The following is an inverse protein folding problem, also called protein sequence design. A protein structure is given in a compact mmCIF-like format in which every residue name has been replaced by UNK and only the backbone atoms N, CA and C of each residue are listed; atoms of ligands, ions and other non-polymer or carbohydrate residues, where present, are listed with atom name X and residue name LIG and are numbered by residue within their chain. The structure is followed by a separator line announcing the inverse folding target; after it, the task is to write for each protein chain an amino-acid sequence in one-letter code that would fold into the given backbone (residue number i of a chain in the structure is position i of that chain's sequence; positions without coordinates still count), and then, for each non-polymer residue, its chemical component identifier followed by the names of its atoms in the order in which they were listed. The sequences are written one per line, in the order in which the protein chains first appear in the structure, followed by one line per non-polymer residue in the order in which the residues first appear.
data_IF_434663241475
#
_entry.id   IF_434663241475
#
_cell.length_a   1.000
_cell.length_b   1.000
_cell.length_c   1.000
_cell.angle_alpha   90.00
_cell.angle_beta   90.00
_cell.angle_gamma   90.00
#
_symmetry.space_group_name_H-M   'P 1'
#
loop_
_entity.id
_entity.type
_entity.pdbx_description
1 polymer ?
#
# COMPACT_ATOMS: atom_id res chain seq x y z
N UNK A 1 16.31 -2.60 -2.26
CA UNK A 1 15.99 -3.89 -1.68
C UNK A 1 16.51 -4.87 -3.14
N UNK A 2 17.96 -5.01 -2.66
CA UNK A 2 18.97 -6.16 -3.77
C UNK A 2 19.42 -7.17 -3.13
N UNK A 3 18.97 -7.80 -2.00
CA UNK A 3 19.55 -8.57 -0.91
C UNK A 3 18.81 -10.04 -1.46
N UNK A 4 19.82 -10.89 -1.44
CA UNK A 4 19.12 -12.58 -1.77
C UNK A 4 18.13 -13.03 -1.04
N UNK A 5 17.44 -13.85 -1.33
CA UNK A 5 16.75 -14.23 -0.18
C UNK A 5 17.60 -15.03 0.63
N UNK A 6 18.82 -15.99 0.84
CA UNK A 6 19.17 -16.15 1.78
C UNK A 6 19.74 -14.95 2.36
N UNK A 7 20.40 -13.77 2.40
CA UNK A 7 21.03 -12.78 2.87
C UNK A 7 19.46 -11.99 3.53
N UNK A 8 18.61 -12.04 3.00
CA UNK A 8 17.00 -11.81 3.67
C UNK A 8 16.41 -12.61 4.90
N UNK A 9 16.55 -13.95 4.58
CA UNK A 9 16.55 -14.84 5.89
C UNK A 9 17.80 -14.82 6.93
N UNK A 10 18.60 -14.66 6.34
CA UNK A 10 19.79 -13.99 7.81
C UNK A 10 19.69 -13.24 8.56
N UNK A 11 19.34 -11.76 7.52
CA UNK A 11 19.03 -10.78 8.29
C UNK A 11 17.92 -10.65 9.29
N UNK A 12 16.57 -11.08 9.10
CA UNK A 12 15.48 -11.58 9.56
C UNK A 12 16.19 -11.95 11.24
N UNK A 13 16.57 -13.22 10.92
CA UNK A 13 17.36 -14.26 12.18
C UNK A 13 17.83 -13.24 12.69
N UNK A 14 18.88 -12.36 12.44
CA UNK A 14 20.15 -11.53 13.10
C UNK A 14 19.43 -10.14 14.08
N UNK A 15 18.13 -10.02 13.34
CA UNK A 15 17.40 -9.31 13.71
C UNK A 15 16.53 -9.21 15.10
N UNK A 16 15.77 -10.76 14.76
CA UNK A 16 14.72 -10.76 15.80
C UNK A 16 15.54 -11.26 16.89
N UNK A 17 17.35 -11.71 16.87
CA UNK A 17 17.66 -12.13 17.92
C UNK A 17 18.78 -10.86 18.83
N UNK A 18 18.64 -10.05 17.85
CA UNK A 18 19.02 -8.21 18.65
C UNK A 18 17.92 -8.11 20.13
N UNK A 19 18.84 -7.59 21.04
CA UNK A 19 18.68 -7.27 22.21
C UNK A 19 18.20 -6.04 22.53
N UNK A 20 18.18 -5.22 21.54
CA UNK A 20 18.17 -3.98 21.57
C UNK A 20 17.17 -3.03 21.24
N UNK A 21 16.45 -2.04 21.03
CA UNK A 21 15.40 -1.33 20.45
C UNK A 21 15.84 -1.19 18.90
N UNK A 22 15.39 -1.62 17.76
CA UNK A 22 15.28 -1.86 16.37
C UNK A 22 14.18 -0.34 16.06
N UNK A 23 14.47 0.07 14.89
CA UNK A 23 13.88 1.14 14.60
C UNK A 23 14.18 1.12 12.66
N UNK A 24 13.41 0.50 12.33
CA UNK A 24 13.28 0.49 10.84
C UNK A 24 12.06 0.70 9.95
N UNK A 25 12.83 1.01 8.39
CA UNK A 25 12.12 2.10 7.45
C UNK A 25 12.32 0.81 6.06
N UNK A 26 10.87 0.01 5.53
CA UNK A 26 10.92 -0.67 5.24
C UNK A 26 9.62 -0.64 3.80
N UNK A 27 9.36 -0.76 2.75
CA UNK A 27 8.21 -1.05 2.42
C UNK A 27 7.83 -2.60 2.01
N UNK A 28 8.59 -3.83 2.44
CA UNK A 28 8.61 -5.08 2.55
C UNK A 28 7.71 -5.88 3.48
N UNK A 29 6.31 -5.93 3.59
CA UNK A 29 5.50 -6.40 4.18
C UNK A 29 6.02 -7.81 5.06
N UNK A 30 6.64 -8.64 4.07
CA UNK A 30 6.43 -9.80 4.45
C UNK A 30 7.75 -9.46 5.27
N UNK A 31 8.79 -8.77 5.31
CA UNK A 31 10.00 -8.78 6.00
C UNK A 31 9.60 -8.28 7.09
N UNK A 32 8.66 -7.32 7.51
CA UNK A 32 8.28 -6.28 8.78
C UNK A 32 7.67 -7.32 9.86
N UNK A 33 6.68 -7.72 9.06
CA UNK A 33 5.40 -8.79 9.72
C UNK A 33 6.17 -9.54 11.01
N UNK A 34 7.41 -10.50 10.23
CA UNK A 34 7.70 -11.50 11.53
C UNK A 34 8.40 -10.65 12.88
N UNK A 35 8.97 -9.19 12.21
CA UNK A 35 9.84 -8.61 13.36
C UNK A 35 9.67 -7.08 13.89
N UNK A 36 8.88 -6.94 13.57
CA UNK A 36 8.56 -5.55 14.30
C UNK A 36 7.27 -5.87 15.02
N UNK A 37 7.25 -5.40 15.99
CA UNK A 37 6.17 -5.36 17.13
C UNK A 37 4.99 -4.25 17.29
N UNK A 38 5.52 -3.30 16.90
CA UNK A 38 5.01 -1.82 16.58
C UNK A 38 5.29 -1.07 15.05
N UNK A 39 4.13 -0.15 14.54
CA UNK A 39 4.45 0.35 13.51
C UNK A 39 3.91 1.86 13.91
N UNK A 40 4.91 2.25 13.48
CA UNK A 40 4.57 3.88 13.52
C UNK A 40 4.53 4.03 11.86
N UNK A 41 3.11 5.07 11.64
CA UNK A 41 2.46 5.54 10.59
C UNK A 41 2.83 6.41 10.18
N UNK A 42 2.82 7.26 9.11
CA UNK A 42 3.38 8.23 9.00
C UNK A 42 2.13 8.92 7.87
N UNK A 43 1.22 10.08 7.96
CA UNK A 43 -0.18 10.08 6.90
C UNK A 43 -0.42 11.33 7.36
N UNK A 44 -0.30 12.08 6.12
CA UNK A 44 -1.07 13.80 6.49
C UNK A 44 -0.26 14.16 7.49
N UNK A 45 1.33 14.82 7.27
CA UNK A 45 2.17 15.54 8.24
C UNK A 45 1.98 15.12 9.78
N UNK A 46 1.35 13.80 9.93
CA UNK A 46 0.84 13.21 10.84
C UNK A 46 1.54 12.02 11.56
N UNK A 47 1.56 11.50 12.65
CA UNK A 47 2.25 10.09 13.09
C UNK A 47 1.29 9.26 13.86
N UNK A 48 1.46 7.76 13.58
CA UNK A 48 0.04 7.40 14.41
C UNK A 48 0.20 6.04 15.08
N UNK A 49 0.58 5.71 16.24
CA UNK A 49 1.44 4.46 16.59
C UNK A 49 0.21 3.17 16.74
N UNK A 50 0.51 1.85 16.52
CA UNK A 50 -0.12 0.75 16.10
C UNK A 50 0.45 -0.69 17.13
N UNK A 51 0.37 -0.98 17.89
CA UNK A 51 0.85 -2.30 18.39
C UNK A 51 0.40 -3.35 17.61
N UNK A 52 1.35 -4.31 17.51
CA UNK A 52 1.32 -5.40 16.49
C UNK A 52 2.20 -5.29 15.04
N UNK A 53 2.08 -6.69 14.58
CA UNK A 53 2.79 -6.61 13.56
C UNK A 53 2.49 -5.94 12.12
N UNK A 54 3.08 -6.36 11.14
CA UNK A 54 2.14 -5.33 9.90
C UNK A 54 1.00 -5.45 9.53
N UNK A 55 0.39 -7.15 9.74
CA UNK A 55 -0.36 -7.66 9.26
C UNK A 55 -1.69 -6.78 10.51
N UNK A 56 -1.54 -7.30 11.53
CA UNK A 56 -2.27 -6.65 13.04
C UNK A 56 -2.27 -5.00 12.49
N UNK A 57 -1.31 -4.05 11.89
CA UNK A 57 -1.92 -2.74 11.51
C UNK A 57 -2.70 -2.24 10.58
N UNK A 58 -2.58 -3.37 9.29
CA UNK A 58 -3.57 -2.95 7.77
C UNK A 58 -4.95 -3.50 8.86
N UNK A 59 -5.05 -4.15 9.55
CA UNK A 59 -6.57 -4.45 9.91
C UNK A 59 -6.69 -3.15 10.37
N UNK A 60 -5.87 -2.57 11.75
CA UNK A 60 -6.54 -2.03 12.27
C UNK A 60 -6.51 0.09 11.26
N UNK A 61 -5.57 0.09 10.54
CA UNK A 61 -5.97 0.96 9.99
C UNK A 61 -7.57 1.32 8.95
N UNK A 62 -7.64 -0.27 8.38
CA UNK A 62 -8.67 -0.54 7.47
C UNK A 62 -9.96 0.04 8.84
N UNK A 63 -9.92 -0.79 9.80
CA UNK A 63 -11.36 -0.17 10.62
C UNK A 63 -11.23 0.83 11.38
N UNK A 64 -10.58 1.71 11.54
CA UNK A 64 -10.09 3.37 11.69
C UNK A 64 -10.70 4.17 10.47
N UNK A 65 -10.00 3.74 9.67
CA UNK A 65 -10.68 4.08 8.35
C UNK A 65 -12.44 4.44 8.07
N UNK A 66 -12.72 2.73 7.74
CA UNK A 66 -14.08 2.68 7.59
C UNK A 66 -15.28 3.50 9.52
N UNK A 67 -14.40 3.09 9.95
CA UNK A 67 -15.23 4.10 11.40
C UNK A 67 -15.39 5.40 10.57
N UNK A 68 -14.12 6.21 10.79
CA UNK A 68 -14.16 7.49 10.35
C UNK A 68 -15.10 7.92 9.35
N UNK A 69 -14.62 6.99 8.15
CA UNK A 69 -15.69 7.49 6.76
C UNK A 69 -17.55 6.93 7.15
N UNK A 70 -17.69 6.51 8.00
CA UNK A 70 -19.24 6.07 8.65
C UNK A 70 -19.90 7.40 9.48
N UNK A 71 -18.59 7.58 10.08
CA UNK A 71 -19.20 8.94 10.98
C UNK A 71 -18.89 10.02 10.58
N UNK A 72 -18.37 10.36 9.27
CA UNK A 72 -18.38 11.41 8.43
C UNK A 72 -19.28 11.43 7.22
N UNK A 73 -20.38 10.36 6.91
CA UNK A 73 -21.77 10.00 6.10
C UNK A 73 -22.56 10.16 6.89
N UNK A 74 -22.31 9.69 8.46
CA UNK A 74 -23.54 9.78 9.19
C UNK A 74 -23.57 11.91 9.78
N UNK A 75 -22.04 12.31 10.08
CA UNK A 75 -22.43 13.36 9.73
C UNK A 75 -22.81 14.60 8.59
N UNK A 76 -22.45 14.49 7.48
CA UNK A 76 -23.04 14.98 5.56
C UNK A 76 -24.66 14.83 6.21
N UNK A 77 -25.55 13.67 5.85
CA UNK A 77 -26.66 13.47 6.25
C UNK A 77 -27.05 14.15 7.09
N UNK A 78 -26.66 14.51 8.29
CA UNK A 78 -27.11 15.48 9.84
C UNK A 78 -26.88 17.22 8.85
N UNK A 79 -25.88 17.51 8.38
CA UNK A 79 -25.66 18.45 8.01
C UNK A 79 -26.75 18.89 7.09
N UNK A 80 -27.04 17.86 5.76
CA UNK A 80 -28.03 18.10 4.68
C UNK A 80 -29.10 18.22 5.03
N UNK A 81 -29.62 17.60 6.47
CA UNK A 81 -31.17 17.78 6.83
C UNK A 81 -31.26 18.73 7.10
N UNK A 82 -30.14 19.67 8.66
CA UNK A 82 -30.19 20.62 8.78
C UNK A 82 -30.14 22.18 7.80
N UNK A 83 -29.52 21.49 7.07
CA UNK A 83 -29.18 22.84 5.79
C UNK A 83 -30.76 22.66 4.87
N UNK A 84 -31.85 21.80 4.52
CA UNK A 84 -32.38 21.68 4.05
C UNK A 84 -33.86 22.40 4.93
N UNK A 85 -34.11 21.90 6.05
CA UNK A 85 -34.86 22.72 6.72
C UNK A 85 -34.61 24.39 7.34
N UNK A 86 -33.53 24.91 7.12
CA UNK A 86 -33.06 26.21 7.14
C UNK A 86 -33.24 27.16 5.51
N UNK A 87 -33.38 26.01 4.84
CA UNK A 87 -33.75 27.01 3.45
C UNK A 87 -35.16 26.51 2.96
N UNK A 88 -35.55 26.07 3.38
CA UNK A 88 -37.32 25.54 3.66
C UNK A 88 -38.19 26.69 4.40
N UNK A 89 -37.38 27.20 5.80
CA UNK A 89 -37.96 27.90 6.51
C UNK A 89 -37.40 29.21 7.27
N UNK A 90 -36.65 29.57 6.41
CA UNK A 90 -35.67 30.98 6.77
C UNK A 90 -36.33 32.06 6.26
N UNK A 91 -37.51 31.94 5.58
CA UNK A 91 -38.49 33.14 5.31
C UNK A 91 -39.58 33.24 5.86
N UNK A 92 -40.05 32.64 6.56
CA UNK A 92 -41.38 32.09 6.67
C UNK A 92 -41.16 32.43 9.31
N UNK A 93 -41.59 34.00 8.97
CA UNK A 93 -41.63 34.50 9.74
C UNK A 93 -41.88 33.77 11.32
N UNK A 94 -42.90 32.81 11.47
CA UNK A 94 -43.24 31.86 12.47
C UNK A 94 -42.31 30.87 12.73
N UNK A 95 -41.22 30.43 11.88
CA UNK A 95 -40.20 29.28 11.79
C UNK A 95 -38.71 29.94 12.42
N UNK A 96 -38.49 31.25 11.89
CA UNK A 96 -37.88 32.23 12.19
C UNK A 96 -36.63 31.73 13.29
N UNK A 97 -37.37 31.70 14.62
CA UNK A 97 -36.41 31.23 15.52
C UNK A 97 -35.37 29.93 15.76
N UNK A 98 -36.48 29.10 14.84
CA UNK A 98 -35.98 27.16 14.88
C UNK A 98 -34.59 27.39 13.60
N UNK A 99 -35.32 28.11 12.42
CA UNK A 99 -34.38 28.22 11.69
C UNK A 99 -32.97 28.59 12.32
N UNK A 100 -32.68 29.92 12.59
CA UNK A 100 -31.97 30.48 14.00
C UNK A 100 -31.16 29.53 14.29
N UNK A 101 -31.82 28.78 15.67
CA UNK A 101 -31.35 27.80 16.17
C UNK A 101 -30.24 26.82 15.42
N UNK A 102 -30.77 26.63 14.21
CA UNK A 102 -30.25 25.05 13.37
C UNK A 102 -28.77 26.21 12.96
N UNK A 103 -29.28 26.99 12.46
CA UNK A 103 -27.92 27.77 11.72
C UNK A 103 -26.61 27.53 12.55
N UNK A 104 -26.90 28.14 13.67
CA UNK A 104 -26.29 28.20 15.44
C UNK A 104 -26.00 27.04 15.57
N UNK A 105 -26.46 25.99 15.50
CA UNK A 105 -26.13 24.13 15.54
C UNK A 105 -24.87 24.01 14.51
N UNK A 106 -25.28 24.13 13.36
CA UNK A 106 -24.61 24.25 11.96
C UNK A 106 -22.61 24.73 11.96
N UNK A 107 -23.10 26.03 12.67
CA UNK A 107 -21.58 26.54 12.83
C UNK A 107 -20.89 26.32 14.05
N UNK A 108 -21.36 25.77 15.26
CA UNK A 108 -21.09 25.38 16.18
C UNK A 108 -20.13 23.42 16.13
N UNK A 109 -20.72 23.20 14.76
CA UNK A 109 -20.38 21.67 14.33
C UNK A 109 -18.67 21.46 13.78
N UNK A 110 -18.11 20.74 14.87
CA UNK A 110 -16.65 19.86 14.49
C UNK A 110 -17.31 19.17 13.44
N UNK A 111 -16.22 20.05 12.10
CA UNK A 111 -16.15 18.88 10.68
C UNK A 111 -15.36 17.54 10.90
N UNK A 112 -16.29 16.40 10.65
CA UNK A 112 -15.47 15.66 10.43
C UNK A 112 -14.72 15.58 8.99
N UNK A 113 -12.82 15.25 8.99
CA UNK A 113 -13.07 15.01 7.36
C UNK A 113 -12.49 13.61 7.00
N UNK A 114 -12.89 14.17 5.63
CA UNK A 114 -13.38 12.59 5.05
C UNK A 114 -12.23 11.24 5.31
N UNK A 115 -12.39 10.09 5.33
CA UNK A 115 -11.01 8.92 5.38
C UNK A 115 -10.72 9.08 3.47
N UNK A 116 -9.62 9.59 3.64
CA UNK A 116 -8.63 9.50 2.79
C UNK A 116 -8.18 7.84 2.60
N UNK A 117 -8.72 7.31 1.84
CA UNK A 117 -8.35 5.83 1.20
C UNK A 117 -7.12 6.65 -0.06
N UNK A 118 -5.91 5.75 0.20
CA UNK A 118 -5.06 6.09 -0.34
C UNK A 118 -5.36 5.73 -2.49
N UNK A 119 -5.50 6.23 -3.05
CA UNK A 119 -5.82 5.91 -4.19
C UNK A 119 -5.27 4.93 -5.28
N UNK A 120 -6.44 3.77 -5.37
CA UNK A 120 -5.90 2.50 -5.89
C UNK A 120 -4.76 2.96 -6.71
N UNK A 121 -3.38 2.57 -6.62
CA UNK A 121 -2.51 2.80 -7.85
C UNK A 121 -3.13 1.74 -8.80
N UNK A 122 -3.76 2.36 -10.23
CA UNK A 122 -3.67 1.65 -11.21
C UNK A 122 -2.69 1.26 -11.99
N UNK A 123 -1.97 0.14 -12.27
CA UNK A 123 -0.87 0.08 -13.63
C UNK A 123 -1.49 -1.16 -14.54
N UNK A 124 -1.38 -1.04 -15.61
CA UNK A 124 -1.55 -1.97 -16.81
C UNK A 124 -0.49 -1.96 -17.74
N UNK A 125 0.26 -2.98 -18.05
CA UNK A 125 1.10 -3.24 -19.44
C UNK A 125 -0.04 -2.87 -20.51
N UNK A 126 0.98 -2.25 -21.69
CA UNK A 126 0.25 -2.22 -22.90
C UNK A 126 -0.17 -4.05 -23.20
N UNK A 127 -1.15 -4.16 -24.40
CA UNK A 127 -1.19 -5.30 -24.86
C UNK A 127 -0.24 -5.11 -25.84
N UNK A 128 0.57 -6.46 -26.16
CA UNK A 128 1.53 -6.56 -27.16
C UNK A 128 0.52 -6.62 -28.88
N UNK A 129 1.44 -6.06 -29.64
CA UNK A 129 0.28 -6.15 -31.20
C UNK A 129 0.57 -7.91 -31.74
N UNK A 130 1.62 -8.18 -31.19
CA UNK A 130 2.20 -9.84 -31.86
C UNK A 130 2.93 -10.57 -30.66
N UNK A 131 2.26 -12.00 -30.87
CA UNK A 131 2.97 -12.76 -29.57
C UNK A 131 3.55 -14.47 -30.39
N UNK A 132 4.17 -14.33 -31.30
CA UNK A 132 4.89 -15.44 -31.78
C UNK A 132 4.98 -16.65 -30.51
N UNK A 133 5.21 -17.79 -31.05
CA UNK A 133 5.56 -18.83 -30.39
C UNK A 133 6.77 -19.80 -30.82
N UNK A 134 7.95 -19.93 -30.83
CA UNK A 134 8.25 -19.70 -29.59
C UNK A 134 8.51 -18.09 -29.29
N UNK A 135 8.59 -17.15 -28.25
CA UNK A 135 9.21 -15.96 -28.20
C UNK A 135 10.28 -15.49 -28.02
N UNK A 136 11.30 -16.41 -27.23
CA UNK A 136 12.85 -16.62 -27.20
C UNK A 136 12.99 -18.08 -27.19
N UNK A 137 14.26 -18.34 -28.13
CA UNK A 137 14.69 -19.88 -27.75
C UNK A 137 15.91 -19.52 -27.97
N UNK A 138 16.96 -20.64 -26.49
CA UNK A 138 18.13 -20.15 -26.57
C UNK A 138 18.72 -21.85 -26.56
N UNK A 139 19.65 -21.94 -27.04
CA UNK A 139 20.11 -23.43 -27.45
C UNK A 139 21.61 -23.61 -27.00
N UNK A 140 22.48 -24.09 -25.96
CA UNK A 140 24.37 -23.70 -25.62
C UNK A 140 24.52 -22.67 -25.78
N UNK A 141 24.14 -21.77 -25.11
CA UNK A 141 24.16 -19.81 -25.10
C UNK A 141 25.09 -20.27 -23.60
N UNK A 142 26.59 -19.38 -24.18
CA UNK A 142 27.13 -19.04 -22.98
C UNK A 142 27.24 -17.55 -23.24
N UNK A 143 27.12 -16.64 -21.21
CA UNK A 143 26.94 -15.64 -21.42
C UNK A 143 28.38 -14.86 -20.23
N UNK A 144 28.48 -13.76 -20.37
CA UNK A 144 29.52 -13.26 -19.24
C UNK A 144 29.88 -12.07 -19.54
N UNK A 145 31.11 -11.52 -19.49
CA UNK A 145 31.99 -10.37 -19.29
C UNK A 145 33.30 -10.30 -19.71
N UNK A 146 33.88 -10.07 -20.53
CA UNK A 146 35.18 -10.05 -21.41
C UNK A 146 35.49 -11.40 -21.64
N UNK A 147 37.10 -11.92 -20.74
CA UNK A 147 37.20 -13.56 -20.86
C UNK A 147 36.23 -14.36 -19.90
N UNK A 148 35.64 -13.41 -19.29
CA UNK A 148 34.83 -14.18 -17.67
C UNK A 148 33.45 -14.59 -18.34
N UNK A 149 33.50 -15.91 -18.40
CA UNK A 149 32.03 -16.68 -18.90
C UNK A 149 31.44 -17.34 -17.00
N UNK A 150 30.25 -16.45 -17.41
CA UNK A 150 29.45 -16.64 -15.75
C UNK A 150 28.07 -17.52 -16.25
N UNK A 151 27.73 -17.49 -17.22
CA UNK A 151 26.73 -18.44 -17.50
C UNK A 151 27.24 -19.56 -18.71
N UNK A 152 26.97 -20.96 -18.39
CA UNK A 152 27.41 -21.29 -19.69
C UNK A 152 26.32 -23.01 -20.14
N UNK A 153 26.27 -22.73 -21.58
CA UNK A 153 25.15 -24.01 -22.10
C UNK A 153 24.30 -23.63 -21.45
N UNK A 154 23.39 -22.78 -21.57
CA UNK A 154 21.78 -22.03 -21.27
C UNK A 154 20.94 -22.77 -22.59
N UNK A 155 20.12 -23.36 -21.66
CA UNK A 155 18.78 -23.48 -22.71
C UNK A 155 17.83 -23.07 -21.88
N UNK A 156 16.63 -22.24 -22.97
CA UNK A 156 15.60 -21.58 -22.65
C UNK A 156 14.76 -21.54 -23.78
N UNK A 157 13.43 -21.79 -23.31
CA UNK A 157 12.25 -21.84 -23.90
C UNK A 157 11.13 -20.56 -23.54
N UNK A 158 11.10 -19.85 -24.37
CA UNK A 158 10.17 -18.90 -23.30
C UNK A 158 8.67 -19.16 -24.54
N UNK A 159 7.12 -19.06 -24.16
CA UNK A 159 6.39 -19.04 -24.86
C UNK A 159 5.54 -18.08 -24.34
N UNK A 160 4.44 -17.20 -25.48
CA UNK A 160 3.16 -16.60 -24.84
C UNK A 160 2.65 -17.22 -23.31
N UNK A 161 2.63 -15.99 -22.48
CA UNK A 161 1.98 -16.99 -20.96
C UNK A 161 3.21 -17.17 -20.17
N UNK A 162 4.18 -17.37 -20.64
CA UNK A 162 5.03 -17.54 -19.75
C UNK A 162 5.08 -17.38 -18.52
N UNK A 163 5.24 -17.77 -17.09
CA UNK A 163 5.96 -16.94 -16.36
C UNK A 163 6.86 -17.45 -15.18
N UNK A 164 8.25 -17.18 -15.59
CA UNK A 164 9.52 -17.36 -15.57
C UNK A 164 9.78 -16.67 -14.09
N UNK A 165 10.35 -17.27 -13.02
CA UNK A 165 11.34 -15.92 -11.96
C UNK A 165 13.11 -16.74 -12.03
N UNK A 166 13.53 -15.81 -12.54
CA UNK A 166 15.06 -16.16 -12.25
C UNK A 166 15.49 -15.99 -10.64
N UNK A 167 16.14 -16.89 -10.37
CA UNK A 167 16.44 -17.28 -8.51
C UNK A 167 18.08 -17.64 -8.85
N UNK A 168 18.69 -17.11 -7.91
CA UNK A 168 20.14 -17.17 -7.69
C UNK A 168 20.84 -16.03 -6.49
N UNK A 169 22.18 -16.31 -5.97
CA UNK A 169 22.55 -15.19 -5.35
C UNK A 169 23.36 -14.20 -6.06
N UNK A 170 23.21 -13.20 -5.38
CA UNK A 170 24.22 -11.85 -6.16
C UNK A 170 25.56 -12.37 -6.82
N UNK A 171 25.22 -12.41 -7.89
CA UNK A 171 26.73 -12.28 -9.12
C UNK A 171 26.64 -13.59 -9.31
N UNK A 172 25.23 -14.79 -9.39
CA UNK A 172 24.93 -15.78 -10.12
C UNK A 172 24.73 -15.56 -11.28
N UNK A 173 24.93 -14.37 -11.89
CA UNK A 173 24.58 -14.21 -13.66
C UNK A 173 22.94 -13.86 -13.60
N UNK A 174 22.05 -13.54 -12.82
CA UNK A 174 20.96 -13.31 -12.80
C UNK A 174 20.21 -11.95 -14.10
N UNK A 175 21.13 -11.25 -14.11
CA UNK A 175 20.96 -9.84 -14.85
C UNK A 175 22.26 -10.40 -16.08
N UNK A 176 22.56 -10.93 -16.20
CA UNK A 176 23.80 -11.48 -17.39
C UNK A 176 23.22 -12.26 -18.63
N UNK A 177 21.58 -12.95 -17.54
CA UNK A 177 21.13 -14.16 -18.54
C UNK A 177 19.48 -12.66 -19.03
#
# INVERSE_FOLDING_TARGET
NHLDLDAVIWLEKWLKSYQGTLILISHDRDFLDPIVDKIIHIEQQSMFEYTGNYSSFEVQRATRLAQQQAMYESQQERVAHLQSYIDRFRAKATKAKQAQSRIKMLERMELIAPAHVDNPFRFSFRSPESLPNPLLKMEKVSAGYGDRIILDSIKLNLVPGSRIGLLGRNGAGKSTL
#
